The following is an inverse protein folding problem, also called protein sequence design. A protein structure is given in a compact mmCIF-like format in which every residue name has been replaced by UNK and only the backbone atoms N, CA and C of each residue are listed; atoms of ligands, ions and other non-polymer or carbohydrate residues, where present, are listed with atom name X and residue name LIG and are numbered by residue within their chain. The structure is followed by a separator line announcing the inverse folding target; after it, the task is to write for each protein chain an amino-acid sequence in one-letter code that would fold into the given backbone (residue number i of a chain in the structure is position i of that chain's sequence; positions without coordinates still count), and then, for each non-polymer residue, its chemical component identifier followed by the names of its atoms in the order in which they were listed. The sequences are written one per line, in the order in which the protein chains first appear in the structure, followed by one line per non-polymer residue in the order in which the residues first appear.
data_IF_793853970573
#
_entry.id   IF_793853970573
#
_cell.length_a   1.000
_cell.length_b   1.000
_cell.length_c   1.000
_cell.angle_alpha   90.00
_cell.angle_beta   90.00
_cell.angle_gamma   90.00
#
_symmetry.space_group_name_H-M   'P 1'
#
loop_
_entity.id
_entity.type
_entity.pdbx_description
1 polymer ?
#
# COMPACT_ATOMS: atom_id res chain seq x y z
N UNK A 1 -9.76 14.67 3.43
CA UNK A 1 -10.11 13.03 3.54
C UNK A 1 -10.63 12.91 5.02
N UNK A 2 -11.77 12.25 5.03
CA UNK A 2 -12.57 12.07 6.31
C UNK A 2 -11.88 11.13 7.46
N UNK A 3 -11.91 12.33 8.47
CA UNK A 3 -11.17 11.65 9.79
C UNK A 3 -11.71 11.23 10.86
N UNK A 4 -11.33 10.60 11.55
CA UNK A 4 -11.73 9.54 13.06
C UNK A 4 -12.15 11.06 14.06
N UNK A 5 -12.96 10.63 15.44
CA UNK A 5 -12.64 11.46 16.77
C UNK A 5 -11.86 11.81 17.36
N UNK A 6 -10.31 10.77 16.75
CA UNK A 6 -9.01 11.42 17.20
C UNK A 6 -8.15 11.73 16.23
N UNK A 7 -8.46 12.13 15.10
CA UNK A 7 -8.11 12.86 13.40
C UNK A 7 -7.27 12.15 12.98
N UNK A 8 -7.64 10.81 13.14
CA UNK A 8 -6.92 9.86 11.91
C UNK A 8 -7.47 9.70 11.02
N UNK A 9 -7.19 9.23 9.91
CA UNK A 9 -7.73 9.06 8.42
C UNK A 9 -8.69 7.64 9.25
N UNK A 10 -10.17 7.97 8.44
CA UNK A 10 -10.93 6.85 8.28
C UNK A 10 -10.10 5.45 7.52
N UNK A 11 -10.44 4.40 7.86
CA UNK A 11 -10.03 2.92 7.05
C UNK A 11 -11.48 2.54 6.78
N UNK A 12 -11.26 1.95 5.62
CA UNK A 12 -11.96 1.04 4.70
C UNK A 12 -13.29 2.11 3.28
N UNK A 13 -12.96 1.11 2.44
CA UNK A 13 -13.73 1.80 1.56
C UNK A 13 -14.28 0.72 0.98
N UNK A 14 -16.24 1.09 0.09
CA UNK A 14 -16.37 0.23 -0.58
C UNK A 14 -15.70 -0.25 -1.63
N UNK A 15 -14.99 -1.45 -1.84
CA UNK A 15 -14.30 -1.84 -2.91
C UNK A 15 -15.08 -2.71 -3.59
N UNK A 16 -16.27 -2.84 -3.93
CA UNK A 16 -17.22 -4.04 -4.69
C UNK A 16 -17.75 -3.15 -5.97
N UNK A 17 -17.52 -2.02 -5.91
CA UNK A 17 -17.21 -1.33 -7.61
C UNK A 17 -16.31 -0.71 -8.41
N UNK A 18 -14.77 -0.63 -7.12
CA UNK A 18 -14.08 0.24 -7.79
C UNK A 18 -13.20 -0.28 -8.81
N UNK A 19 -13.24 -1.82 -9.46
CA UNK A 19 -12.52 -2.11 -10.59
C UNK A 19 -14.07 -2.06 -11.40
N UNK A 20 -14.57 -1.99 -11.37
CA UNK A 20 -15.47 -1.45 -12.69
C UNK A 20 -15.25 -0.42 -13.69
N UNK A 21 -15.66 -1.04 -15.38
CA UNK A 21 -15.80 -2.41 -15.88
C UNK A 21 -15.34 -3.35 -15.94
N UNK A 22 -13.63 -3.19 -15.75
CA UNK A 22 -12.74 -4.39 -15.39
C UNK A 22 -13.30 -4.88 -14.59
N UNK A 23 -12.04 -6.65 -14.24
CA UNK A 23 -12.58 -7.21 -13.64
C UNK A 23 -11.07 -6.90 -12.73
N UNK A 24 -11.12 -7.77 -11.01
CA UNK A 24 -9.86 -7.24 -10.30
C UNK A 24 -8.77 -7.47 -11.21
N UNK A 25 -8.70 -8.84 -11.38
CA UNK A 25 -7.45 -9.45 -12.22
C UNK A 25 -7.42 -8.37 -13.56
N UNK A 26 -7.28 -8.13 -13.96
CA UNK A 26 -7.53 -6.84 -15.26
C UNK A 26 -6.77 -5.64 -14.59
N UNK A 27 -7.19 -5.18 -13.68
CA UNK A 27 -6.53 -3.96 -12.82
C UNK A 27 -5.18 -4.00 -12.43
N UNK A 28 -5.24 -5.57 -11.44
CA UNK A 28 -4.24 -5.69 -10.91
C UNK A 28 -2.72 -5.86 -12.00
N UNK A 29 -3.41 -6.40 -13.42
CA UNK A 29 -2.16 -7.30 -14.43
C UNK A 29 -1.47 -5.51 -14.44
N UNK A 30 -2.71 -4.59 -15.03
CA UNK A 30 -2.36 -3.61 -15.61
C UNK A 30 -1.12 -2.37 -14.71
N UNK A 31 -1.91 -2.33 -13.41
CA UNK A 31 -1.10 -2.01 -12.67
C UNK A 31 0.49 -2.47 -12.24
N UNK A 32 0.88 -3.90 -12.52
CA UNK A 32 1.81 -4.80 -12.45
C UNK A 32 2.57 -4.43 -13.67
N UNK A 33 2.32 -3.89 -14.68
CA UNK A 33 2.91 -3.81 -15.91
C UNK A 33 3.43 -1.84 -15.94
N UNK A 34 2.08 -1.57 -15.36
CA UNK A 34 2.82 -0.04 -14.83
C UNK A 34 4.00 0.18 -14.02
N UNK A 35 3.58 -0.35 -13.35
CA UNK A 35 4.80 -0.72 -12.07
C UNK A 35 6.62 -1.21 -12.69
N UNK A 36 6.32 -2.21 -13.55
CA UNK A 36 7.39 -3.01 -14.03
C UNK A 36 7.97 -1.39 -15.04
N UNK A 37 7.57 -0.90 -15.73
CA UNK A 37 8.29 0.24 -16.84
C UNK A 37 8.69 1.35 -15.64
N UNK A 38 7.66 1.55 -14.74
CA UNK A 38 7.89 2.72 -13.73
C UNK A 38 9.11 2.32 -13.12
N UNK A 39 9.36 0.98 -12.30
CA UNK A 39 10.98 0.70 -11.99
C UNK A 39 11.83 1.58 -12.87
N UNK A 40 12.03 0.75 -14.00
CA UNK A 40 12.93 1.06 -15.14
C UNK A 40 13.09 2.16 -15.13
N UNK A 41 11.91 3.14 -14.99
CA UNK A 41 12.64 4.59 -14.90
C UNK A 41 13.45 5.13 -13.72
N UNK A 42 12.64 4.70 -12.41
CA UNK A 42 13.96 5.07 -11.52
C UNK A 42 15.09 4.94 -11.47
N UNK A 43 15.33 3.61 -12.28
CA UNK A 43 16.96 3.01 -12.46
C UNK A 43 17.26 4.59 -13.26
N UNK A 44 16.52 4.74 -14.26
CA UNK A 44 17.45 5.75 -14.92
C UNK A 44 17.87 7.14 -14.14
N UNK A 45 16.82 7.46 -13.16
CA UNK A 45 16.87 8.43 -12.06
C UNK A 45 18.41 8.10 -11.39
N UNK A 46 18.49 6.49 -10.97
CA UNK A 46 19.65 6.25 -10.00
C UNK A 46 20.39 6.14 -10.93
N UNK A 47 21.22 6.33 -11.70
CA UNK A 47 22.02 6.61 -13.18
C UNK A 47 22.38 7.94 -13.03
N UNK A 48 21.33 8.42 -13.26
CA UNK A 48 21.69 10.33 -13.51
C UNK A 48 21.94 10.84 -12.12
N UNK A 49 21.48 10.86 -10.63
CA UNK A 49 21.83 11.03 -9.55
C UNK A 49 23.52 10.12 -9.24
N UNK A 50 23.62 9.25 -9.99
CA UNK A 50 24.96 9.35 -9.69
C UNK A 50 26.37 9.71 -10.24
N UNK A 51 25.56 9.96 -11.20
CA UNK A 51 26.86 11.64 -12.24
C UNK A 51 26.51 12.62 -11.87
N UNK A 52 25.69 13.19 -11.19
CA UNK A 52 25.27 14.14 -10.16
C UNK A 52 24.43 14.30 -9.07
N UNK A 53 25.79 13.84 -8.48
CA UNK A 53 25.00 13.90 -6.63
C UNK A 53 24.77 15.01 -5.82
N UNK A 54 24.77 15.82 -6.19
CA UNK A 54 24.80 17.01 -5.99
C UNK A 54 23.61 17.99 -5.90
N UNK A 55 22.91 17.25 -7.29
CA UNK A 55 20.96 17.54 -7.76
C UNK A 55 20.62 17.43 -6.84
N UNK A 56 20.01 17.87 -5.60
CA UNK A 56 18.57 17.84 -4.67
C UNK A 56 17.78 17.74 -5.36
N UNK A 57 17.39 18.33 -6.75
CA UNK A 57 16.34 18.50 -7.17
C UNK A 57 15.87 16.90 -7.83
N UNK A 58 16.69 16.49 -8.79
CA UNK A 58 17.01 15.02 -8.62
C UNK A 58 16.37 13.85 -8.01
N UNK A 59 17.28 14.10 -6.70
CA UNK A 59 17.28 13.30 -5.67
C UNK A 59 15.11 13.10 -5.11
N UNK A 60 14.92 14.91 -4.81
CA UNK A 60 13.25 14.82 -4.96
C UNK A 60 12.50 14.04 -5.65
N UNK A 61 12.89 14.66 -7.18
CA UNK A 61 11.79 13.62 -7.98
C UNK A 61 12.02 12.03 -8.18
N UNK A 62 13.46 11.58 -7.25
CA UNK A 62 13.61 10.09 -7.31
C UNK A 62 12.62 9.42 -6.11
N UNK A 63 12.04 10.52 -4.94
CA UNK A 63 11.54 10.33 -4.04
C UNK A 63 10.08 10.31 -4.06
N UNK A 64 10.07 11.15 -5.12
CA UNK A 64 8.14 10.98 -5.41
C UNK A 64 7.95 10.00 -6.14
N UNK A 65 8.91 9.28 -7.31
CA UNK A 65 8.94 8.36 -8.32
C UNK A 65 9.01 7.31 -7.67
N UNK A 66 9.74 7.18 -6.39
CA UNK A 66 9.45 5.93 -5.40
C UNK A 66 8.12 5.71 -4.47
N UNK A 67 7.60 6.73 -3.79
CA UNK A 67 6.59 7.12 -3.45
C UNK A 67 5.42 6.52 -4.33
N UNK A 68 5.27 6.93 -5.08
CA UNK A 68 4.34 6.77 -6.72
C UNK A 68 4.04 4.96 -6.56
N UNK A 69 5.59 4.61 -7.00
CA UNK A 69 5.56 3.29 -7.19
C UNK A 69 4.88 2.38 -5.82
N UNK A 70 5.55 3.12 -4.59
CA UNK A 70 4.95 2.32 -3.60
C UNK A 70 2.85 2.10 -3.16
N UNK A 71 2.82 3.00 -3.98
CA UNK A 71 1.22 3.41 -3.86
C UNK A 71 0.73 2.65 -4.84
N UNK A 72 1.11 2.12 -6.24
CA UNK A 72 0.85 1.33 -7.06
C UNK A 72 1.32 0.22 -6.32
N UNK A 73 2.17 -0.25 -6.11
CA UNK A 73 1.97 -1.50 -4.64
C UNK A 73 0.94 -1.77 -3.98
N UNK A 74 1.01 -0.94 -3.50
CA UNK A 74 -0.04 -0.30 -1.76
C UNK A 74 -1.88 -0.80 -3.23
N UNK A 75 -1.95 -0.39 -3.99
CA UNK A 75 -3.27 -0.57 -4.75
C UNK A 75 -3.71 -1.97 -5.01
N UNK A 76 -2.09 -2.58 -5.22
CA UNK A 76 -2.58 -3.94 -5.94
C UNK A 76 -2.42 -4.92 -4.81
N UNK A 77 -2.13 -4.60 -3.60
CA UNK A 77 -2.23 -5.05 -1.89
C UNK A 77 -3.73 -5.26 -1.87
N UNK A 78 -4.10 -3.71 -1.77
CA UNK A 78 -5.55 -3.73 -1.37
C UNK A 78 -6.69 -4.72 -2.09
N UNK A 79 -6.54 -4.36 -3.66
CA UNK A 79 -7.19 -5.24 -4.63
C UNK A 79 -7.43 -7.00 -4.33
N UNK A 80 -6.07 -7.06 -3.85
CA UNK A 80 -5.81 -8.80 -3.73
C UNK A 80 -6.33 -9.15 -2.31
N UNK A 81 -6.28 -7.97 -1.44
CA UNK A 81 -6.73 -8.49 -0.07
C UNK A 81 -8.32 -8.76 0.08
N UNK A 82 -8.81 -7.43 -0.45
CA UNK A 82 -10.48 -7.39 -0.62
C UNK A 82 -10.95 -8.68 -1.63
N UNK A 83 -10.04 -9.63 -2.58
CA UNK A 83 -10.63 -10.55 -3.23
C UNK A 83 -10.31 -11.69 -2.50
N UNK A 84 -9.76 -11.72 -1.81
CA UNK A 84 -9.34 -13.09 -0.70
C UNK A 84 -10.27 -12.90 0.15
N UNK A 85 -10.60 -11.85 1.10
CA UNK A 85 -11.43 -12.07 2.19
C UNK A 85 -12.56 -12.42 1.58
N UNK A 86 -13.29 -11.83 0.72
CA UNK A 86 -14.30 -12.65 0.01
C UNK A 86 -14.48 -14.42 -0.09
N UNK A 87 -13.23 -14.22 -0.77
CA UNK A 87 -13.15 -16.04 -1.20
C UNK A 87 -13.29 -16.66 0.16
N UNK A 88 -12.81 -16.28 1.52
CA UNK A 88 -12.71 -16.84 2.66
C UNK A 88 -14.26 -17.04 3.02
N UNK A 89 -14.84 -16.10 2.89
CA UNK A 89 -16.74 -15.64 3.56
C UNK A 89 -17.00 -17.02 2.23
N UNK A 90 -16.77 -17.05 0.73
CA UNK A 90 -17.29 -17.88 0.43
C UNK A 90 -17.12 -19.34 0.43
N UNK A 91 -16.07 -19.87 0.97
CA UNK A 91 -15.38 -21.19 0.78
C UNK A 91 -15.44 -21.79 1.83
N UNK A 92 -16.33 -23.38 2.01
CA UNK A 92 -16.59 -23.77 2.87
C UNK A 92 -15.29 -24.79 3.59
N UNK A 93 -14.43 -25.54 2.55
CA UNK A 93 -13.52 -26.31 2.20
C UNK A 93 -12.03 -25.40 3.57
N UNK A 94 -11.97 -26.13 4.95
CA UNK A 94 -11.01 -25.86 5.42
C UNK A 94 -9.51 -25.37 4.91
N UNK A 95 -9.16 -26.31 4.28
CA UNK A 95 -7.76 -26.67 3.57
C UNK A 95 -7.65 -25.11 3.01
N UNK A 96 -8.49 -24.69 2.16
CA UNK A 96 -8.68 -23.85 1.07
C UNK A 96 -8.80 -22.51 1.98
N UNK A 97 -9.81 -22.70 2.55
CA UNK A 97 -9.21 -21.07 3.81
C UNK A 97 -7.92 -20.48 4.40
N UNK A 98 -7.49 -22.09 4.78
CA UNK A 98 -6.26 -22.03 5.71
C UNK A 98 -5.38 -21.59 4.49
N UNK A 99 -5.30 -21.92 2.92
CA UNK A 99 -4.55 -21.26 2.14
C UNK A 99 -4.43 -20.18 1.74
N UNK A 100 -5.98 -19.41 1.52
CA UNK A 100 -6.35 -17.96 1.49
C UNK A 100 -5.89 -16.96 2.84
N UNK A 101 -5.55 -17.81 3.86
CA UNK A 101 -5.22 -16.70 5.17
C UNK A 101 -3.96 -16.54 5.23
N UNK A 102 -3.24 -17.61 5.18
CA UNK A 102 -1.63 -17.27 4.76
C UNK A 102 -1.37 -16.69 3.50
N UNK A 103 -1.87 -16.31 1.91
CA UNK A 103 -1.98 -15.66 1.21
C UNK A 103 -2.29 -13.99 1.95
N UNK A 104 -3.18 -13.68 2.53
CA UNK A 104 -3.61 -12.61 3.23
C UNK A 104 -2.44 -11.98 4.28
N UNK A 105 -2.10 -13.19 4.92
CA UNK A 105 -0.74 -12.59 5.60
C UNK A 105 0.14 -12.44 5.17
N UNK A 106 0.68 -13.13 4.26
CA UNK A 106 1.65 -12.33 3.39
C UNK A 106 1.23 -10.82 2.79
N UNK A 107 0.23 -11.03 2.29
CA UNK A 107 -0.14 -9.37 1.39
C UNK A 107 0.23 -8.25 2.84
N UNK A 108 -0.66 -8.47 3.89
CA UNK A 108 -0.50 -7.77 4.94
C UNK A 108 0.70 -7.79 4.98
N UNK A 109 1.83 -8.12 5.45
CA UNK A 109 3.73 -8.27 5.53
C UNK A 109 3.81 -7.09 4.44
N UNK A 110 3.32 -7.59 3.37
CA UNK A 110 3.98 -6.79 2.40
C UNK A 110 3.76 -5.06 2.43
N UNK A 111 2.30 -4.54 2.50
CA UNK A 111 1.41 -3.86 3.07
C UNK A 111 2.41 -3.17 4.31
N UNK A 112 2.82 -3.86 5.29
CA UNK A 112 3.61 -2.91 6.77
C UNK A 112 4.95 -2.42 5.88
N UNK A 113 5.49 -3.31 4.99
CA UNK A 113 7.14 -3.21 4.81
C UNK A 113 6.54 -2.20 3.41
N UNK A 114 5.38 -1.78 2.96
CA UNK A 114 5.59 -0.26 1.77
C UNK A 114 5.27 0.22 2.89
N UNK A 115 4.10 0.49 3.79
CA UNK A 115 4.00 1.59 4.39
C UNK A 115 4.97 2.00 5.42
N UNK A 116 6.31 1.08 5.76
CA UNK A 116 7.04 1.40 6.36
C UNK A 116 8.44 2.32 6.12
N UNK A 117 8.54 1.54 4.20
CA UNK A 117 9.33 2.58 3.50
C UNK A 117 8.42 3.90 3.03
N UNK A 118 7.41 3.92 3.09
CA UNK A 118 6.71 5.15 2.78
C UNK A 118 7.00 6.23 3.82
N UNK A 119 7.14 5.95 4.93
CA UNK A 119 7.11 6.70 5.94
C UNK A 119 8.42 7.44 6.17
N UNK A 120 9.60 6.01 5.32
CA UNK A 120 10.97 6.92 5.80
C UNK A 120 11.35 8.37 3.84
N UNK A 121 10.56 7.87 3.57
CA UNK A 121 10.48 8.88 2.06
C UNK A 121 10.18 10.28 2.38
N UNK A 122 8.70 10.06 3.56
CA UNK A 122 7.98 11.26 4.07
C UNK A 122 8.72 12.34 5.19
N UNK A 123 9.67 11.04 5.86
CA UNK A 123 10.70 11.85 6.53
C UNK A 123 12.33 12.35 6.04
N UNK A 124 12.21 12.23 4.84
CA UNK A 124 13.36 13.03 3.68
C UNK A 124 12.69 13.70 2.95
N UNK A 125 11.44 13.64 2.29
CA UNK A 125 10.54 14.82 1.55
C UNK A 125 9.17 15.19 2.46
N UNK A 126 9.10 15.81 2.84
CA UNK A 126 7.61 16.48 3.57
C UNK A 126 6.42 16.89 3.21
N UNK A 127 7.06 17.23 1.82
CA UNK A 127 6.36 17.85 0.61
C UNK A 127 5.33 16.57 -0.55
N UNK A 128 5.70 14.99 0.06
CA UNK A 128 5.11 14.11 -0.71
C UNK A 128 3.78 14.33 -0.19
N UNK A 129 3.76 14.72 1.31
CA UNK A 129 2.30 14.93 1.91
C UNK A 129 1.05 15.84 1.63
N UNK A 130 1.64 17.03 1.26
CA UNK A 130 1.04 18.46 0.70
C UNK A 130 0.49 18.61 -0.11
N UNK A 131 -0.40 19.04 -0.22
CA UNK A 131 -2.23 19.58 -1.23
C UNK A 131 -2.31 21.08 -1.40
N UNK A 132 -1.45 21.36 -2.67
CA UNK A 132 -1.20 22.94 -2.78
C UNK A 132 -2.69 23.43 -3.22
N UNK A 133 -3.32 22.60 -3.98
CA UNK A 133 -4.62 23.63 -3.74
C UNK A 133 -5.58 23.28 -2.34
N UNK A 134 -4.86 22.49 -1.71
CA UNK A 134 -5.85 22.62 -0.45
C UNK A 134 -5.09 23.04 1.12
N UNK A 135 -4.14 24.15 0.47
CA UNK A 135 -3.45 24.37 1.56
C UNK A 135 -2.65 23.60 2.49
N UNK A 136 -2.93 22.02 2.56
CA UNK A 136 -2.66 20.80 3.61
C UNK A 136 -2.00 19.70 3.45
N UNK A 137 -1.62 19.03 4.35
CA UNK A 137 -1.53 17.79 4.13
C UNK A 137 -2.34 16.56 4.19
N UNK A 138 -2.08 15.84 3.33
CA UNK A 138 -3.62 14.77 2.71
C UNK A 138 -3.22 13.64 3.81
N UNK A 139 -1.99 13.17 3.96
CA UNK A 139 -1.59 12.56 5.04
C UNK A 139 0.02 12.47 5.53
N UNK A 140 -0.16 12.49 6.83
CA UNK A 140 1.06 12.80 7.54
C UNK A 140 1.83 11.75 7.58
N UNK A 141 3.02 11.98 8.50
CA UNK A 141 3.83 10.45 9.33
C UNK A 141 3.08 10.06 10.48
N UNK A 142 2.08 10.58 11.40
CA UNK A 142 1.47 10.14 12.16
C UNK A 142 0.19 9.42 11.37
N UNK A 143 -0.40 9.70 10.55
CA UNK A 143 -1.19 8.98 9.60
C UNK A 143 -0.93 7.37 9.10
N UNK A 144 0.67 7.86 8.48
CA UNK A 144 1.33 6.13 8.04
C UNK A 144 1.81 5.49 9.74
N UNK A 145 2.12 5.98 11.09
CA UNK A 145 2.47 5.50 11.91
C UNK A 145 1.34 4.60 12.61
N UNK A 146 0.28 5.52 12.28
CA UNK A 146 -1.37 4.42 12.50
C UNK A 146 -1.62 3.50 11.37
N UNK A 147 -1.91 3.69 10.32
CA UNK A 147 -1.81 2.92 9.50
C UNK A 147 -1.09 1.71 9.70
N UNK A 148 -0.05 1.64 10.37
CA UNK A 148 1.10 0.60 10.47
C UNK A 148 0.77 -0.31 11.57
N UNK A 149 0.50 0.47 12.82
CA UNK A 149 0.19 0.10 14.24
C UNK A 149 -0.92 -0.69 14.14
N UNK A 150 -2.47 -0.32 13.48
CA UNK A 150 -3.61 -0.94 13.18
C UNK A 150 -3.24 -2.20 12.15
N UNK A 151 -2.36 -2.06 11.01
CA UNK A 151 -2.14 -3.55 10.30
C UNK A 151 -1.44 -4.34 10.95
N UNK A 152 -0.73 -3.79 12.26
CA UNK A 152 0.16 -5.16 12.64
C UNK A 152 -1.26 -5.69 14.15
N UNK A 153 -2.31 -4.77 14.29
CA UNK A 153 -2.97 -5.39 15.31
C UNK A 153 -4.23 -6.40 14.74
N UNK A 154 -4.59 -6.06 13.42
CA UNK A 154 -5.17 -6.65 12.63
C UNK A 154 -4.70 -8.19 12.38
N UNK A 155 -3.27 -8.15 11.55
CA UNK A 155 -2.09 -9.10 11.43
C UNK A 155 -2.11 -10.34 12.83
N UNK A 156 -2.07 -9.95 13.93
CA UNK A 156 -2.27 -10.26 14.99
C UNK A 156 -3.17 -10.94 15.50
N UNK A 157 -4.30 -10.64 14.96
CA UNK A 157 -6.18 -11.00 15.31
C UNK A 157 -6.06 -12.22 14.21
N UNK A 158 -5.45 -12.30 13.21
CA UNK A 158 -6.26 -12.92 11.77
C UNK A 158 -4.65 -14.49 12.29
N UNK A 159 -3.55 -14.24 13.11
CA UNK A 159 -2.50 -14.78 13.45
C UNK A 159 -3.29 -16.01 14.96
N UNK A 160 -4.07 -14.83 15.62
CA UNK A 160 -5.08 -15.55 16.73
C UNK A 160 -6.07 -16.46 16.85
N UNK A 161 -7.32 -16.31 15.67
CA UNK A 161 -7.97 -17.07 15.56
C UNK A 161 -7.60 -18.47 14.81
N UNK A 162 -6.77 -18.26 13.77
CA UNK A 162 -5.57 -19.55 13.23
C UNK A 162 -5.45 -20.66 14.45
N UNK A 163 -5.39 -20.46 15.51
CA UNK A 163 -5.01 -21.44 16.74
C UNK A 163 -6.01 -21.60 17.49
N UNK A 164 -7.03 -21.69 16.95
CA UNK A 164 -8.57 -22.48 17.69
C UNK A 164 -8.89 -23.40 16.88
N UNK A 165 -8.47 -23.61 15.76
CA UNK A 165 -9.34 -25.25 14.93
C UNK A 165 -8.29 -25.99 14.54
N UNK A 166 -7.33 -26.46 15.71
CA UNK A 166 -6.92 -27.90 15.80
C UNK A 166 -6.75 -28.51 16.56
#
# INVERSE_FOLDING_TARGET
MPRDKKGNLLLGDNMEFWTKPFTPNIVIKAFLYLLKDWEKGINILDDAIAIDNKNDRLKQEKTLALHIALSIRSTTNIIRFSDIMRKIQKTKNELTVSTLYQDAKNIMRDEIAIAQQDRRLLMMDKQLGYHPEAFCNLYTINDIDHKIKTMRSELKMILSNFKFER
#
